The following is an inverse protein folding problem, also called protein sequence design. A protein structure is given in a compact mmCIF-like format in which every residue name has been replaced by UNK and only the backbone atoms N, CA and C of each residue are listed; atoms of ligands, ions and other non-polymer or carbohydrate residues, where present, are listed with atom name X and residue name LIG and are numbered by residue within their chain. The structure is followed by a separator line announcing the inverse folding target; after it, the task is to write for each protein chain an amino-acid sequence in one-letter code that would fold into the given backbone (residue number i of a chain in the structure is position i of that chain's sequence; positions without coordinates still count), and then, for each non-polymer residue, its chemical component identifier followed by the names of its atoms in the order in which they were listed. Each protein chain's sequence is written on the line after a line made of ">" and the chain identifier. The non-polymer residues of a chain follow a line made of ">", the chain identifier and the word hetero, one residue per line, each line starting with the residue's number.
data_IF_187512115386
#
_entry.id   IF_187512115386
#
_cell.length_a   1.000
_cell.length_b   1.000
_cell.length_c   1.000
_cell.angle_alpha   90.00
_cell.angle_beta   90.00
_cell.angle_gamma   90.00
#
_symmetry.space_group_name_H-M   'P 1'
#
loop_
_entity.id
_entity.type
_entity.pdbx_description
1 polymer ?
#
# COMPACT_ATOMS: atom_id res chain seq x y z
N UNK A 1 -4.04 -16.26 8.62
CA UNK A 1 -3.68 -15.03 8.45
C UNK A 1 -3.98 -13.78 9.17
N UNK A 2 -3.10 -13.03 9.27
CA UNK A 2 -3.50 -11.35 9.64
C UNK A 2 -4.33 -10.82 8.85
N UNK A 3 -5.09 -9.72 8.94
CA UNK A 3 -6.08 -8.83 8.04
C UNK A 3 -5.81 -7.50 8.40
N UNK A 4 -5.36 -6.93 7.39
CA UNK A 4 -5.52 -5.10 8.12
C UNK A 4 -6.48 -4.73 7.05
N UNK A 5 -6.49 -3.11 6.78
CA UNK A 5 -7.09 -2.19 6.09
C UNK A 5 -6.78 -1.02 6.58
N UNK A 6 -6.43 -0.39 5.14
CA UNK A 6 -6.53 0.95 4.72
C UNK A 6 -7.82 1.64 4.33
N UNK A 7 -8.08 2.98 5.01
CA UNK A 7 -9.18 3.56 4.89
C UNK A 7 -8.89 5.25 5.26
N UNK A 8 -9.97 6.05 4.59
CA UNK A 8 -9.61 7.18 4.80
C UNK A 8 -10.37 8.43 5.71
N UNK A 9 -10.64 7.80 6.73
CA UNK A 9 -11.26 8.07 8.06
C UNK A 9 -10.59 8.77 9.17
N UNK A 10 -10.91 9.25 9.97
CA UNK A 10 -10.20 10.21 10.74
C UNK A 10 -10.00 9.30 11.57
N UNK A 11 -8.62 8.91 11.89
CA UNK A 11 -8.17 8.15 13.09
C UNK A 11 -8.32 8.81 14.54
N UNK A 12 -7.94 7.55 15.28
CA UNK A 12 -8.90 7.98 17.01
C UNK A 12 -9.11 6.52 17.30
N UNK A 13 -9.22 6.69 18.48
CA UNK A 13 -9.82 5.72 20.06
C UNK A 13 -11.15 5.52 19.16
N UNK A 14 -12.35 5.87 19.32
CA UNK A 14 -13.30 5.19 18.14
C UNK A 14 -13.08 4.55 16.81
N UNK A 15 -12.24 4.83 15.98
CA UNK A 15 -12.04 4.54 14.90
C UNK A 15 -11.46 3.11 15.31
N UNK A 16 -10.23 2.95 15.89
CA UNK A 16 -9.49 1.49 16.08
C UNK A 16 -10.46 0.91 16.85
N UNK A 17 -10.83 1.32 17.51
CA UNK A 17 -12.10 -0.06 18.45
C UNK A 17 -12.97 -0.68 17.95
N UNK A 18 -13.17 0.32 16.64
CA UNK A 18 -14.51 -0.03 15.74
C UNK A 18 -14.04 -1.25 15.04
N UNK A 19 -12.65 -0.91 14.23
CA UNK A 19 -11.88 -1.94 13.88
C UNK A 19 -11.35 -3.30 14.07
N UNK A 20 -11.13 -2.97 15.40
CA UNK A 20 -11.02 -4.18 16.01
C UNK A 20 -12.12 -5.48 16.27
N UNK A 21 -13.30 -4.65 16.85
CA UNK A 21 -14.94 -5.08 16.87
C UNK A 21 -15.25 -5.57 15.35
N UNK A 22 -15.11 -5.22 14.84
CA UNK A 22 -15.05 -5.85 13.27
C UNK A 22 -14.16 -7.08 13.21
N UNK A 23 -13.52 -7.15 13.22
CA UNK A 23 -11.95 -8.06 13.37
C UNK A 23 -10.73 -8.25 12.62
N UNK A 24 -10.63 -6.96 12.36
CA UNK A 24 -9.29 -6.51 12.06
C UNK A 24 -8.32 -6.62 13.06
N UNK A 25 -7.34 -6.92 13.21
CA UNK A 25 -5.86 -7.33 13.51
C UNK A 25 -4.74 -6.11 13.57
N UNK A 26 -5.09 -5.89 11.81
CA UNK A 26 -3.61 -4.76 11.64
C UNK A 26 -4.29 -3.45 10.67
N UNK A 27 -3.55 -2.55 10.91
CA UNK A 27 -4.24 -1.50 9.64
C UNK A 27 -2.93 -0.95 9.05
N UNK A 28 -2.81 -0.35 8.32
CA UNK A 28 -2.33 0.48 6.84
C UNK A 28 -2.43 2.06 7.47
N UNK A 29 -1.75 2.34 7.98
CA UNK A 29 -1.96 4.01 8.48
C UNK A 29 -1.27 4.61 7.29
N UNK A 30 -2.73 5.37 6.63
CA UNK A 30 -2.64 6.25 5.56
C UNK A 30 -2.13 7.58 5.74
N UNK A 31 -1.09 8.09 5.28
CA UNK A 31 -0.37 9.66 5.17
C UNK A 31 -0.33 9.86 3.94
N UNK A 32 -1.41 9.73 2.78
CA UNK A 32 -0.84 10.08 1.38
C UNK A 32 -1.38 11.64 1.22
N UNK A 33 -2.06 12.30 2.04
CA UNK A 33 -2.19 13.71 1.90
C UNK A 33 -1.76 14.19 2.73
N UNK A 34 -0.90 14.94 2.64
CA UNK A 34 0.15 15.91 2.66
C UNK A 34 -0.61 17.50 3.24
N UNK A 35 -1.90 17.51 3.04
CA UNK A 35 -2.13 18.49 3.10
C UNK A 35 -3.55 18.64 4.21
N UNK A 36 -2.88 17.98 5.02
CA UNK A 36 -4.00 17.48 6.27
C UNK A 36 -2.63 16.79 7.52
N UNK A 37 -3.42 16.59 8.22
CA UNK A 37 -2.45 16.03 9.40
C UNK A 37 -2.24 14.93 9.23
N UNK A 38 -1.20 14.78 9.98
CA UNK A 38 -0.17 15.01 11.00
C UNK A 38 0.56 16.23 10.04
N UNK A 39 0.61 16.36 8.36
CA UNK A 39 1.92 17.02 7.64
C UNK A 39 2.01 19.05 8.52
N UNK A 40 0.66 19.11 9.02
CA UNK A 40 0.56 20.43 9.28
C UNK A 40 0.84 21.23 10.44
N UNK A 41 0.85 20.55 11.01
CA UNK A 41 1.74 20.47 12.62
C UNK A 41 3.28 20.40 12.67
N UNK A 42 3.66 21.12 13.78
CA UNK A 42 4.83 21.43 13.96
C UNK A 42 5.37 20.23 14.75
N UNK A 43 6.74 20.11 14.59
CA UNK A 43 7.77 18.83 14.85
C UNK A 43 7.23 18.49 16.36
N UNK A 44 7.48 19.01 17.34
CA UNK A 44 6.89 18.25 18.90
C UNK A 44 5.33 17.81 18.48
N UNK A 45 4.51 19.20 17.82
CA UNK A 45 3.06 18.30 18.12
C UNK A 45 2.63 17.11 17.38
N UNK A 46 3.42 17.21 16.26
CA UNK A 46 3.54 15.94 15.24
C UNK A 46 3.61 14.45 15.78
N UNK A 47 5.13 14.83 16.95
CA UNK A 47 5.42 13.56 17.58
C UNK A 47 4.63 12.75 17.97
N UNK A 48 3.91 14.39 19.19
CA UNK A 48 2.93 13.86 20.42
C UNK A 48 1.68 13.24 19.55
N UNK A 49 1.38 13.84 18.71
CA UNK A 49 -0.17 13.37 17.68
C UNK A 49 -0.13 12.05 17.22
N UNK A 50 1.57 11.35 17.00
CA UNK A 50 1.82 10.51 15.92
C UNK A 50 1.97 9.34 17.13
N UNK A 51 2.41 9.66 18.26
CA UNK A 51 2.60 8.91 19.43
C UNK A 51 1.10 8.51 20.24
N UNK A 52 0.16 9.47 20.23
CA UNK A 52 -1.10 9.29 20.66
C UNK A 52 -1.85 7.81 19.55
N UNK A 53 -2.01 8.18 18.51
CA UNK A 53 -2.31 7.41 17.15
C UNK A 53 -2.09 5.91 17.67
N UNK A 54 -0.27 5.32 17.65
CA UNK A 54 -0.11 4.63 17.96
C UNK A 54 -0.64 3.66 19.80
N UNK A 55 -0.87 4.85 20.63
CA UNK A 55 -0.98 4.50 21.55
C UNK A 55 -2.88 3.75 21.84
N UNK A 56 -3.57 4.43 20.88
CA UNK A 56 -5.03 4.74 20.89
C UNK A 56 -5.18 2.75 19.68
N UNK A 57 -3.94 2.79 19.05
CA UNK A 57 -4.18 1.42 18.25
C UNK A 57 -3.38 0.26 18.98
N UNK A 58 -3.02 0.70 19.91
CA UNK A 58 -2.47 -0.84 20.80
C UNK A 58 -3.16 -0.75 21.83
N UNK A 59 -4.18 -0.08 22.54
CA UNK A 59 -5.35 -0.19 23.18
C UNK A 59 -6.35 -0.60 22.64
N UNK A 60 -7.04 -0.67 21.41
CA UNK A 60 -7.79 -1.52 20.84
C UNK A 60 -7.25 -2.41 20.18
N UNK A 61 -5.69 -2.86 20.54
CA UNK A 61 -5.38 -4.59 19.90
C UNK A 61 -5.50 -4.39 18.07
N UNK A 62 -4.76 -2.54 18.02
CA UNK A 62 -4.83 -3.20 16.45
C UNK A 62 -2.85 -2.56 16.60
N UNK A 63 -2.72 -3.53 15.68
CA UNK A 63 -0.64 -3.39 15.20
C UNK A 63 -1.33 -2.38 13.67
N UNK A 64 -0.09 -1.22 13.56
CA UNK A 64 0.11 -0.79 12.74
C UNK A 64 1.28 -1.72 11.83
N UNK A 65 0.58 -2.28 10.93
CA UNK A 65 1.48 -2.72 10.52
C UNK A 65 2.22 -2.17 9.03
N UNK A 66 1.66 -1.19 8.15
CA UNK A 66 2.40 -0.25 7.50
C UNK A 66 2.08 0.89 7.32
N UNK A 67 2.91 1.85 7.09
CA UNK A 67 2.25 3.49 6.96
C UNK A 67 2.32 3.54 5.30
N UNK A 68 1.36 3.94 4.65
CA UNK A 68 1.34 4.16 3.53
C UNK A 68 1.76 5.58 3.10
N UNK A 69 2.86 6.20 2.62
CA UNK A 69 3.74 7.40 2.57
C UNK A 69 3.00 8.48 1.78
N UNK A 70 3.28 9.70 1.29
CA UNK A 70 2.86 10.56 0.30
C UNK A 70 2.20 10.46 -0.72
N UNK A 71 1.44 10.55 -1.35
CA UNK A 71 0.94 10.83 -2.20
C UNK A 71 0.35 11.92 -3.19
N UNK A 72 0.49 12.67 -4.32
CA UNK A 72 -0.29 13.59 -4.24
C UNK A 72 -0.63 13.33 -6.23
N UNK A 73 -1.68 14.61 -6.83
CA UNK A 73 -2.22 14.08 -7.89
C UNK A 73 -2.69 14.92 -8.26
N UNK A 74 -2.46 16.34 -9.39
CA UNK A 74 -1.75 16.19 -10.22
C UNK A 74 -0.27 15.85 -9.84
N UNK A 75 0.28 15.03 -10.01
CA UNK A 75 1.95 14.70 -10.41
C UNK A 75 2.74 16.11 -10.06
N UNK A 76 3.71 16.28 -9.77
CA UNK A 76 4.73 16.98 -9.23
C UNK A 76 5.93 16.88 -9.15
N UNK A 77 6.49 16.20 -10.05
CA UNK A 77 8.04 15.44 -9.76
C UNK A 77 9.46 16.04 -10.58
N UNK A 78 8.71 16.69 -11.79
CA UNK A 78 9.41 17.25 -12.87
C UNK A 78 10.55 18.39 -12.42
N UNK A 79 10.43 19.01 -11.32
CA UNK A 79 11.59 19.99 -10.69
C UNK A 79 12.39 19.34 -9.35
N UNK A 80 13.35 20.06 -9.38
CA UNK A 80 14.34 19.63 -8.01
C UNK A 80 13.56 20.49 -6.72
N UNK A 81 13.15 21.91 -7.29
CA UNK A 81 12.02 22.05 -6.15
C UNK A 81 10.90 21.22 -5.24
N UNK A 82 10.50 20.47 -6.41
CA UNK A 82 9.26 19.46 -6.15
C UNK A 82 9.96 18.27 -5.54
N UNK A 83 10.83 17.73 -6.31
CA UNK A 83 11.19 16.71 -5.16
C UNK A 83 12.19 16.69 -3.77
N UNK A 84 12.85 18.08 -3.42
CA UNK A 84 13.23 18.27 -2.36
C UNK A 84 12.03 18.50 -1.62
N UNK A 85 10.86 18.67 -1.66
CA UNK A 85 9.57 19.22 -0.40
C UNK A 85 9.07 17.87 -0.28
N UNK A 86 8.92 16.98 -1.82
CA UNK A 86 8.61 15.93 -1.46
C UNK A 86 9.05 14.75 -0.59
N UNK A 87 10.92 14.55 -0.68
CA UNK A 87 11.88 14.51 -0.05
C UNK A 87 11.44 14.65 1.85
N UNK A 88 11.35 15.58 1.90
CA UNK A 88 10.92 16.28 3.58
C UNK A 88 10.18 15.55 3.72
N UNK A 89 8.38 15.60 3.43
CA UNK A 89 7.44 15.01 3.51
C UNK A 89 7.24 13.39 3.99
N UNK A 90 8.04 12.95 2.83
CA UNK A 90 8.60 11.62 2.78
C UNK A 90 9.60 11.06 3.93
N UNK A 91 10.13 11.94 3.97
CA UNK A 91 11.32 11.61 5.79
C UNK A 91 10.15 12.13 6.83
N UNK A 92 9.61 12.51 6.91
CA UNK A 92 8.43 12.70 8.03
C UNK A 92 7.71 11.41 7.84
N UNK A 93 7.08 11.34 7.11
CA UNK A 93 6.29 9.98 7.17
C UNK A 93 7.36 8.45 7.59
N UNK A 94 8.47 8.68 6.79
CA UNK A 94 9.26 7.49 7.43
C UNK A 94 9.64 7.62 9.33
N UNK A 95 9.36 8.63 9.39
CA UNK A 95 9.77 8.70 11.37
C UNK A 95 8.10 8.33 11.98
N UNK A 96 7.44 9.31 10.95
CA UNK A 96 5.93 8.56 11.97
C UNK A 96 5.70 6.60 11.31
N UNK A 97 5.83 6.51 11.07
CA UNK A 97 5.84 4.75 10.65
C UNK A 97 7.01 4.42 11.76
N UNK A 98 8.33 4.73 12.10
CA UNK A 98 8.84 4.35 13.18
C UNK A 98 8.62 4.66 14.67
N UNK A 99 7.93 5.98 15.17
CA UNK A 99 6.74 6.54 16.35
C UNK A 99 5.50 5.15 16.20
N UNK A 100 4.77 4.68 15.08
CA UNK A 100 3.54 4.07 14.85
C UNK A 100 4.14 2.39 15.39
N UNK A 101 5.54 2.18 15.40
CA UNK A 101 6.09 1.01 15.45
C UNK A 101 5.42 -0.12 13.86
N UNK A 102 5.34 0.98 12.72
CA UNK A 102 5.50 0.06 11.77
C UNK A 102 6.88 -0.22 11.35
N UNK A 103 7.17 -1.64 10.31
CA UNK A 103 7.90 -1.66 10.39
C UNK A 103 8.40 -1.27 8.62
N UNK A 104 7.24 -1.13 7.97
CA UNK A 104 7.39 -1.40 6.42
C UNK A 104 6.50 0.36 6.22
N UNK A 105 6.84 0.80 5.22
CA UNK A 105 6.56 2.23 4.62
C UNK A 105 6.73 1.99 3.34
N UNK A 106 5.22 2.29 2.85
CA UNK A 106 4.74 1.92 1.22
C UNK A 106 4.82 3.40 0.81
N UNK A 107 5.23 3.60 -0.46
CA UNK A 107 6.01 4.35 -1.42
C UNK A 107 5.50 4.08 -2.75
N UNK A 108 5.04 4.89 -3.84
CA UNK A 108 4.73 4.78 -5.34
C UNK A 108 6.38 5.35 -5.67
N UNK A 109 6.59 4.99 -6.96
CA UNK A 109 7.96 5.94 -7.51
C UNK A 109 8.00 7.11 -8.24
N UNK A 110 8.67 8.17 -7.66
CA UNK A 110 8.67 9.25 -8.15
C UNK A 110 8.01 9.29 -10.27
N UNK A 111 7.41 10.24 -10.54
CA UNK A 111 7.02 10.70 -12.00
C UNK A 111 7.66 11.64 -12.65
N UNK A 112 8.82 12.09 -12.67
CA UNK A 112 9.51 13.24 -13.00
C UNK A 112 9.34 13.33 -14.77
N UNK A 113 9.00 12.24 -15.06
CA UNK A 113 9.17 12.61 -16.51
C UNK A 113 7.72 12.35 -16.99
N UNK A 114 6.54 12.42 -16.37
CA UNK A 114 5.44 11.64 -16.63
C UNK A 114 4.71 10.13 -16.83
N UNK A 115 3.70 9.99 -17.21
CA UNK A 115 3.45 8.70 -16.64
C UNK A 115 3.31 8.02 -18.15
N UNK A 116 4.22 8.53 -19.13
CA UNK A 116 4.34 8.50 -20.30
C UNK A 116 5.51 8.39 -21.14
N UNK A 117 6.72 8.07 -19.89
CA UNK A 117 8.30 8.01 -20.07
C UNK A 117 8.72 7.45 -20.89
N UNK A 118 7.94 5.74 -20.98
CA UNK A 118 8.56 4.67 -22.00
C UNK A 118 8.15 5.44 -23.50
N UNK A 119 6.93 6.12 -23.64
CA UNK A 119 6.53 6.14 -24.74
C UNK A 119 7.30 7.84 -25.31
N UNK A 120 7.75 8.27 -24.25
CA UNK A 120 8.68 9.67 -24.69
C UNK A 120 10.30 9.74 -24.65
N UNK A 121 10.43 8.16 -24.70
CA UNK A 121 11.95 7.74 -24.46
C UNK A 121 12.60 8.23 -22.69
N UNK A 122 11.89 8.38 -22.25
CA UNK A 122 12.70 9.29 -21.06
C UNK A 122 12.92 8.20 -19.69
N UNK A 123 12.33 7.00 -20.33
CA UNK A 123 13.06 5.74 -18.98
C UNK A 123 13.77 5.42 -18.02
N UNK A 124 15.17 5.74 -19.16
CA UNK A 124 16.31 5.62 -18.07
C UNK A 124 16.70 7.23 -17.10
N UNK A 125 15.92 8.08 -17.46
CA UNK A 125 15.87 9.64 -16.73
C UNK A 125 15.06 9.11 -15.49
N UNK A 126 13.60 8.59 -15.49
CA UNK A 126 12.69 8.28 -14.36
C UNK A 126 13.29 7.46 -13.70
N UNK A 127 14.35 6.07 -14.18
CA UNK A 127 15.21 5.56 -13.45
C UNK A 127 16.31 6.17 -12.40
N UNK A 128 16.93 6.66 -13.05
CA UNK A 128 18.01 7.57 -12.41
C UNK A 128 17.56 8.27 -11.59
N UNK A 129 16.63 9.04 -11.62
CA UNK A 129 15.96 10.28 -10.71
C UNK A 129 15.20 9.23 -9.42
N UNK A 130 14.43 8.21 -10.10
CA UNK A 130 14.14 7.04 -8.16
C UNK A 130 15.24 6.62 -8.06
N UNK A 131 16.53 6.17 -8.61
CA UNK A 131 17.54 5.73 -7.46
C UNK A 131 18.12 6.90 -6.86
N UNK A 132 18.56 7.83 -7.30
CA UNK A 132 19.17 9.38 -6.18
C UNK A 132 17.96 9.63 -5.25
N UNK A 133 17.15 9.52 -5.48
CA UNK A 133 15.77 9.78 -4.79
C UNK A 133 15.42 8.85 -3.71
N UNK A 134 15.58 7.79 -3.88
CA UNK A 134 15.39 6.42 -3.11
C UNK A 134 16.47 6.01 -2.46
N UNK A 135 17.98 6.20 -2.78
CA UNK A 135 18.90 6.54 -1.68
C UNK A 135 18.92 7.47 -1.00
N UNK A 136 18.69 8.68 -1.04
CA UNK A 136 18.71 9.41 0.14
C UNK A 136 17.18 9.26 0.99
N UNK A 137 16.11 8.52 0.69
CA UNK A 137 15.06 7.89 1.99
C UNK A 137 15.46 7.17 2.47
N UNK A 138 16.54 5.52 1.81
CA UNK A 138 16.94 4.75 2.28
C UNK A 138 17.93 5.24 3.66
N UNK A 139 18.93 6.09 3.42
CA UNK A 139 19.13 6.75 4.79
C UNK A 139 18.46 6.91 6.03
N UNK A 140 17.06 7.57 5.48
CA UNK A 140 16.24 8.05 6.26
C UNK A 140 15.27 6.60 7.18
N UNK A 141 15.37 6.02 6.31
CA UNK A 141 14.93 4.58 6.71
C UNK A 141 15.89 3.80 7.56
N UNK A 142 16.90 3.98 7.13
CA UNK A 142 18.14 3.08 7.89
C UNK A 142 18.05 3.64 9.25
N UNK A 143 18.20 4.96 9.36
CA UNK A 143 18.25 5.58 10.71
C UNK A 143 16.89 5.30 11.72
N UNK A 144 15.97 4.87 11.22
CA UNK A 144 14.54 5.16 11.88
C UNK A 144 14.23 3.53 11.92
N UNK A 145 15.18 2.59 11.48
CA UNK A 145 14.74 0.95 11.55
C UNK A 145 13.52 0.60 10.52
N UNK A 146 13.17 1.33 9.77
CA UNK A 146 12.03 0.83 8.76
C UNK A 146 12.44 0.78 7.34
N UNK A 147 11.83 -0.83 6.81
CA UNK A 147 11.84 -0.65 5.53
C UNK A 147 10.74 0.00 4.83
N UNK A 148 11.70 0.43 3.63
CA UNK A 148 10.78 1.09 2.18
C UNK A 148 10.06 -0.20 0.96
N UNK A 149 8.78 -0.16 1.06
CA UNK A 149 8.34 -0.96 0.18
C UNK A 149 7.83 -0.12 -0.93
N UNK A 150 8.46 -0.20 -1.84
CA UNK A 150 8.19 0.20 -3.22
C UNK A 150 6.88 -0.64 -4.02
N UNK A 151 6.10 0.26 -4.65
CA UNK A 151 4.65 -0.10 -4.87
C UNK A 151 4.56 0.01 -6.45
N UNK A 152 3.92 -1.11 -6.95
CA UNK A 152 4.02 -1.34 -8.34
C UNK A 152 2.44 -0.32 -8.90
N UNK A 153 2.43 -0.01 -10.10
CA UNK A 153 1.83 0.95 -10.68
C UNK A 153 1.14 0.68 -11.34
N UNK A 154 -0.46 1.51 -11.59
CA UNK A 154 -1.18 0.99 -12.81
C UNK A 154 -1.21 1.44 -13.92
N UNK A 155 0.24 2.02 -14.54
CA UNK A 155 -0.02 2.87 -15.68
C UNK A 155 1.24 2.70 -16.83
N UNK A 156 0.44 1.46 -17.90
CA UNK A 156 0.79 0.91 -18.89
C UNK A 156 2.30 1.82 -19.28
N UNK A 157 2.28 2.73 -19.40
CA UNK A 157 3.69 3.64 -20.19
C UNK A 157 4.58 4.27 -19.71
N UNK A 158 4.27 3.85 -18.11
CA UNK A 158 5.64 4.02 -16.74
C UNK A 158 6.46 3.56 -16.70
N UNK A 159 7.63 3.67 -16.64
CA UNK A 159 8.75 2.66 -16.63
C UNK A 159 8.94 1.56 -15.29
N UNK A 160 8.46 2.26 -14.17
CA UNK A 160 8.18 1.78 -12.66
C UNK A 160 6.71 1.32 -12.82
N UNK A 161 5.88 0.46 -12.95
CA UNK A 161 5.06 0.13 -13.40
C UNK A 161 4.35 -1.53 -13.00
N UNK A 162 5.27 -2.04 -13.52
CA UNK A 162 5.08 -4.06 -13.65
C UNK A 162 6.03 -4.71 -12.14
N UNK A 163 4.83 -5.37 -11.85
CA UNK A 163 5.97 -5.85 -10.75
C UNK A 163 7.45 -6.42 -11.37
N UNK A 164 7.72 -6.77 -12.50
CA UNK A 164 8.76 -7.10 -12.86
C UNK A 164 10.13 -5.90 -12.58
N UNK A 165 9.11 -4.92 -13.30
CA UNK A 165 10.40 -3.92 -13.36
C UNK A 165 10.41 -3.19 -11.87
N UNK A 166 9.16 -3.23 -10.99
CA UNK A 166 9.69 -3.17 -9.66
C UNK A 166 10.85 -3.79 -9.19
N UNK A 167 10.76 -4.83 -8.87
CA UNK A 167 11.70 -6.26 -8.67
C UNK A 167 13.21 -5.81 -9.02
N UNK A 168 12.97 -5.36 -10.27
CA UNK A 168 14.64 -4.82 -10.89
C UNK A 168 14.61 -3.68 -10.27
N UNK A 169 14.26 -2.72 -10.38
CA UNK A 169 14.63 -1.88 -9.78
C UNK A 169 15.29 -1.93 -7.93
N UNK A 170 14.30 -2.61 -7.55
CA UNK A 170 14.64 -3.23 -5.91
C UNK A 170 15.74 -3.88 -5.75
N UNK A 171 16.38 -5.08 -7.00
CA UNK A 171 17.02 -5.65 -6.74
C UNK A 171 18.55 -4.64 -7.28
N UNK A 172 18.18 -3.82 -8.33
CA UNK A 172 19.61 -2.77 -8.68
C UNK A 172 20.22 -1.93 -7.53
N UNK A 173 19.11 -1.34 -6.39
CA UNK A 173 19.36 -0.93 -5.53
C UNK A 173 20.14 -1.73 -4.35
N UNK A 174 19.76 -3.07 -4.50
CA UNK A 174 20.44 -3.79 -3.16
C UNK A 174 20.61 -3.68 -1.53
N UNK A 175 19.57 -2.78 -1.33
CA UNK A 175 19.26 -2.43 -0.13
C UNK A 175 19.26 -3.39 1.15
N UNK A 176 19.33 -3.70 2.15
CA UNK A 176 18.72 -4.46 2.86
C UNK A 176 17.29 -3.63 3.84
N UNK A 177 16.76 -2.83 3.52
CA UNK A 177 15.69 -1.94 4.15
C UNK A 177 14.90 -1.52 2.37
N UNK A 178 14.81 -2.33 1.63
CA UNK A 178 14.52 -1.75 0.22
C UNK A 178 13.63 -3.17 -0.41
N UNK A 179 12.61 -3.09 -0.47
CA UNK A 179 11.52 -4.35 -0.80
C UNK A 179 10.25 -3.64 -1.90
N UNK A 180 9.37 -4.28 -2.01
CA UNK A 180 8.40 -4.48 -2.98
C UNK A 180 7.07 -4.43 -2.17
N UNK A 181 5.92 -3.88 -2.15
CA UNK A 181 4.60 -3.47 -1.87
C UNK A 181 4.36 -4.33 -3.29
N UNK A 182 3.22 -5.39 -3.52
CA UNK A 182 2.75 -5.98 -3.79
C UNK A 182 1.04 -5.25 -3.87
N UNK A 183 0.43 -4.59 -5.11
CA UNK A 183 -0.86 -3.89 -5.29
C UNK A 183 -1.44 -5.06 -6.10
N UNK A 184 -2.56 -5.66 -5.79
CA UNK A 184 -3.12 -6.91 -6.81
C UNK A 184 -4.04 -6.27 -7.94
N UNK A 185 -4.38 -4.90 -7.32
CA UNK A 185 -5.84 -4.03 -8.45
C UNK A 185 -4.65 -3.66 -9.70
N UNK A 186 -3.42 -3.00 -9.31
CA UNK A 186 -2.28 -2.53 -10.31
C UNK A 186 -2.00 -3.27 -11.27
N UNK A 187 -1.68 -4.54 -10.48
CA UNK A 187 -1.31 -6.00 -11.63
C UNK A 187 -2.59 -6.31 -12.38
N UNK A 188 -4.13 -6.07 -12.04
CA UNK A 188 -4.94 -6.51 -13.01
C UNK A 188 -5.19 -5.38 -14.05
N UNK A 189 -4.73 -4.03 -13.88
CA UNK A 189 -5.10 -2.78 -14.85
C UNK A 189 -4.60 -2.88 -15.89
N UNK A 190 -5.00 -3.41 -16.87
CA UNK A 190 -4.64 -3.25 -18.45
C UNK A 190 -2.66 -3.66 -18.56
N UNK A 191 -2.03 -3.82 -17.84
CA UNK A 191 -0.63 -3.97 -17.60
C UNK A 191 -0.46 -5.01 -18.61
N UNK A 192 -1.37 -6.02 -18.66
CA UNK A 192 -1.17 -7.31 -19.59
C UNK A 192 0.42 -8.46 -19.23
N UNK A 193 0.09 -8.08 -17.41
CA UNK A 193 1.74 -8.72 -17.06
C UNK A 193 1.30 -9.89 -16.76
N UNK A 194 0.55 -10.77 -16.48
CA UNK A 194 -0.17 -11.50 -15.78
C UNK A 194 -0.97 -11.55 -14.45
N UNK A 195 -1.03 -12.58 -13.31
CA UNK A 195 -2.19 -12.35 -12.68
C UNK A 195 -1.64 -11.61 -11.16
N UNK A 196 -2.17 -11.42 -10.55
CA UNK A 196 -1.65 -10.91 -8.95
C UNK A 196 -0.91 -12.11 -8.40
N UNK A 197 -1.39 -13.36 -8.41
CA UNK A 197 -1.11 -14.65 -8.15
C UNK A 197 0.12 -14.83 -8.70
N UNK A 198 0.85 -15.07 -10.46
CA UNK A 198 1.80 -14.91 -10.70
C UNK A 198 2.87 -13.86 -9.89
N UNK A 199 2.24 -12.71 -9.95
CA UNK A 199 3.37 -11.60 -9.46
C UNK A 199 3.88 -12.48 -7.59
N UNK A 200 2.84 -12.64 -7.09
CA UNK A 200 3.23 -13.06 -6.11
C UNK A 200 4.64 -13.91 -5.20
N UNK A 201 4.37 -15.48 -6.61
CA UNK A 201 4.96 -16.52 -6.37
C UNK A 201 6.63 -15.86 -7.24
N UNK A 202 6.12 -15.06 -8.64
CA UNK A 202 7.60 -14.88 -8.81
C UNK A 202 8.49 -13.77 -8.35
N UNK A 203 8.04 -12.83 -7.37
CA UNK A 203 8.59 -11.93 -6.59
C UNK A 203 8.62 -12.30 -5.11
N UNK A 204 8.19 -13.39 -4.75
CA UNK A 204 8.08 -13.80 -3.02
C UNK A 204 9.30 -13.41 -2.74
N UNK A 205 10.72 -13.57 -3.10
CA UNK A 205 11.61 -12.79 -2.35
C UNK A 205 11.73 -11.28 -2.06
N UNK A 206 11.39 -11.03 -2.37
CA UNK A 206 11.48 -9.22 -2.26
C UNK A 206 9.73 -8.72 -2.40
N UNK A 207 8.85 -9.29 -1.91
CA UNK A 207 7.30 -8.77 -1.67
C UNK A 207 7.41 -9.14 -0.07
N UNK A 208 7.20 -7.95 0.71
CA UNK A 208 7.18 -7.89 2.47
C UNK A 208 5.32 -7.66 2.46
N UNK A 209 4.60 -6.62 1.56
CA UNK A 209 3.62 -6.47 2.13
C UNK A 209 2.17 -6.11 0.69
N UNK A 210 1.32 -6.03 1.29
CA UNK A 210 0.18 -6.35 -0.19
C UNK A 210 -0.37 -4.87 0.38
N UNK A 211 -0.76 -4.12 -0.68
CA UNK A 211 -2.75 -3.78 -1.05
C UNK A 211 -3.41 -4.78 -1.89
N UNK A 212 -4.43 -4.95 -0.94
CA UNK A 212 -5.41 -6.20 -1.54
C UNK A 212 -6.59 -5.27 -2.31
N UNK A 213 -7.24 -5.20 -3.34
CA UNK A 213 -8.58 -5.03 -3.43
C UNK A 213 -8.60 -5.26 -4.90
N UNK A 214 -9.79 -5.05 -5.85
CA UNK A 214 -10.35 -5.56 -6.76
C UNK A 214 -10.82 -4.50 -7.88
N UNK A 215 -10.56 -4.86 -8.84
CA UNK A 215 -11.25 -3.88 -10.09
C UNK A 215 -11.38 -4.36 -11.79
N UNK A 216 -12.36 -3.46 -12.31
CA UNK A 216 -12.43 -4.66 -13.67
C UNK A 216 -11.51 -4.61 -15.06
N UNK A 217 -10.04 -4.64 -14.64
CA UNK A 217 -9.12 -4.63 -15.53
C UNK A 217 -8.92 -3.30 -16.20
N UNK A 218 -9.58 -2.27 -16.05
CA UNK A 218 -9.66 -1.34 -16.89
C UNK A 218 -8.95 -0.16 -15.96
N UNK A 219 -9.57 0.38 -14.77
CA UNK A 219 -9.09 1.16 -13.55
C UNK A 219 -8.95 0.84 -13.04
N UNK A 220 -7.62 1.58 -11.98
CA UNK A 220 -7.89 1.30 -10.27
C UNK A 220 -9.02 1.93 -9.42
N UNK A 221 -10.10 1.17 -9.29
CA UNK A 221 -11.32 1.65 -8.67
C UNK A 221 -11.01 0.64 -7.19
N UNK A 222 -10.29 -0.18 -6.87
CA UNK A 222 -10.62 -0.32 -5.43
C UNK A 222 -11.50 -0.77 -4.46
N UNK A 223 -12.00 -2.15 -5.36
CA UNK A 223 -13.25 -2.74 -5.08
C UNK A 223 -12.90 -3.67 -4.23
N UNK A 224 -13.83 -4.29 -3.34
CA UNK A 224 -13.60 -4.90 -2.67
C UNK A 224 -13.18 -6.48 -3.62
N UNK A 225 -12.53 -7.22 -2.94
CA UNK A 225 -12.11 -8.72 -3.56
C UNK A 225 -13.23 -9.42 -3.65
N UNK A 226 -13.23 -9.98 -5.04
CA UNK A 226 -14.70 -10.63 -5.74
C UNK A 226 -15.77 -9.73 -6.50
N UNK A 227 -15.61 -8.43 -5.84
CA UNK A 227 -16.21 -7.67 -7.12
C UNK A 227 -16.13 -6.99 -8.66
N UNK A 228 -14.38 -7.63 -8.47
CA UNK A 228 -13.80 -7.48 -10.02
C UNK A 228 -13.64 -8.52 -10.88
N UNK A 229 -12.48 -8.63 -11.42
CA UNK A 229 -12.19 -9.67 -12.20
C UNK A 229 -10.87 -10.42 -11.70
N UNK A 230 -10.47 -10.18 -11.14
CA UNK A 230 -9.11 -10.72 -10.02
C UNK A 230 -9.74 -12.45 -9.50
N UNK A 231 -8.77 -13.47 -10.26
CA UNK A 231 -9.11 -14.70 -9.66
C UNK A 231 -8.25 -14.43 -8.40
N UNK A 232 -9.38 -14.73 -7.15
CA UNK A 232 -8.82 -14.07 -6.17
C UNK A 232 -8.61 -16.10 -5.40
N UNK A 233 -8.85 -16.95 -6.31
CA UNK A 233 -9.07 -18.36 -5.90
C UNK A 233 -6.78 -18.44 -6.48
N UNK A 234 -7.05 -18.40 -7.52
CA UNK A 234 -5.76 -18.28 -7.90
C UNK A 234 -4.40 -17.19 -6.82
N UNK A 235 -4.91 -16.41 -6.35
CA UNK A 235 -3.93 -15.44 -5.22
C UNK A 235 -4.12 -16.03 -4.15
N UNK A 236 -5.32 -16.55 -3.62
CA UNK A 236 -5.08 -17.71 -2.22
C UNK A 236 -4.03 -19.08 -2.37
N UNK A 237 -4.12 -19.50 -3.83
CA UNK A 237 -3.34 -20.31 -3.72
C UNK A 237 -1.95 -20.20 -4.03
N UNK A 238 -1.58 -19.04 -4.73
CA UNK A 238 0.10 -18.26 -4.50
C UNK A 238 0.47 -18.07 -3.07
N UNK A 239 -0.49 -17.35 -2.05
CA UNK A 239 -0.35 -16.85 -0.70
C UNK A 239 0.25 -18.06 0.30
N UNK A 240 -0.18 -19.36 -0.50
CA UNK A 240 -0.09 -20.77 0.50
C UNK A 240 1.39 -21.31 -0.10
N UNK A 241 1.33 -21.27 -1.45
CA UNK A 241 2.64 -21.60 -2.28
C UNK A 241 3.47 -20.77 -1.79
N UNK A 242 3.67 -19.80 -1.67
CA UNK A 242 5.23 -19.23 -1.21
C UNK A 242 5.13 -18.69 0.06
N UNK A 243 4.65 -19.18 1.23
CA UNK A 243 4.33 -19.11 2.51
C UNK A 243 4.24 -17.89 3.10
N UNK A 244 3.28 -16.81 2.78
CA UNK A 244 3.17 -15.40 2.68
C UNK A 244 2.74 -15.32 4.21
N UNK A 245 3.53 -14.66 5.22
CA UNK A 245 3.80 -14.70 6.78
C UNK A 245 3.33 -13.22 7.04
N UNK A 246 3.23 -12.43 5.74
CA UNK A 246 2.48 -10.90 5.89
C UNK A 246 1.61 -10.60 6.30
N UNK A 247 0.55 -9.39 6.03
CA UNK A 247 -0.55 -8.70 6.30
C UNK A 247 -1.80 -8.96 5.18
N UNK A 248 -2.31 -9.51 4.62
CA UNK A 248 -3.49 -9.43 3.95
C UNK A 248 -4.21 -8.14 3.80
N UNK A 249 -3.46 -7.28 3.66
CA UNK A 249 -3.61 -5.39 4.19
C UNK A 249 -5.00 -5.18 2.61
N UNK A 250 -5.79 -5.19 3.14
CA UNK A 250 -7.21 -4.56 1.94
C UNK A 250 -6.61 -3.18 1.82
N UNK A 251 -6.67 -2.58 0.86
CA UNK A 251 -7.20 -1.31 -0.11
C UNK A 251 -8.57 -0.69 -0.74
N UNK A 252 -9.13 -0.60 0.25
CA UNK A 252 -10.83 -0.83 0.09
C UNK A 252 -11.50 -0.88 0.82
N UNK A 253 -10.70 0.38 1.96
CA UNK A 253 -11.96 1.07 2.87
C UNK A 253 -12.79 1.78 2.31
N UNK A 254 -14.28 2.62 2.59
CA UNK A 254 -15.17 3.52 3.13
C UNK A 254 -14.40 4.97 2.74
N UNK A 255 -14.71 5.62 1.46
CA UNK A 255 -13.85 6.60 0.91
C UNK A 255 -15.09 7.85 1.43
N UNK A 256 -16.11 7.32 1.62
CA UNK A 256 -17.08 8.41 1.99
C UNK A 256 -17.73 8.21 3.35
N UNK A 257 -18.00 8.94 3.72
CA UNK A 257 -19.62 9.22 5.33
C UNK A 257 -20.38 8.40 4.79
N UNK A 258 -20.92 7.19 5.99
CA UNK A 258 -22.30 6.61 5.62
C UNK A 258 -22.64 6.43 7.03
N UNK A 259 -23.65 5.91 7.03
CA UNK A 259 -24.12 5.69 8.68
C UNK A 259 -23.63 4.59 9.40
N UNK A 260 -23.19 4.40 10.48
CA UNK A 260 -22.73 4.12 11.42
C UNK A 260 -23.18 2.08 11.34
N UNK A 261 -23.97 2.03 10.81
CA UNK A 261 -24.68 0.46 10.45
C UNK A 261 -24.11 0.42 9.11
N UNK A 262 -24.33 1.12 7.92
CA UNK A 262 -23.65 1.13 6.81
C UNK A 262 -22.57 0.62 6.30
N UNK A 263 -21.42 1.74 7.53
CA UNK A 263 -20.04 1.13 7.65
C UNK A 263 -19.72 -0.18 8.61
N UNK A 264 -20.43 -0.31 8.94
CA UNK A 264 -20.16 -2.00 10.33
C UNK A 264 -20.82 -2.86 9.05
N UNK A 265 -21.51 -2.63 7.97
CA UNK A 265 -21.83 -4.19 7.74
C UNK A 265 -20.60 -4.25 6.26
N UNK A 266 -20.22 -2.87 5.61
CA UNK A 266 -19.13 -2.68 4.57
C UNK A 266 -17.88 -3.33 4.98
N UNK A 267 -17.44 -3.17 6.68
CA UNK A 267 -16.23 -3.72 7.21
C UNK A 267 -16.47 -4.91 7.63
N UNK A 268 -17.65 -5.64 8.01
CA UNK A 268 -17.94 -6.90 8.20
C UNK A 268 -17.62 -7.93 6.64
N UNK A 269 -18.40 -7.00 5.45
CA UNK A 269 -18.08 -8.33 4.60
C UNK A 269 -16.85 -8.25 4.26
N UNK A 270 -15.85 -6.58 4.02
CA UNK A 270 -14.58 -6.86 3.49
C UNK A 270 -13.32 -7.62 4.73
N UNK A 271 -13.93 -8.15 5.93
CA UNK A 271 -12.87 -9.09 6.79
C UNK A 271 -13.67 -10.29 6.32
N UNK A 272 -14.72 -10.60 6.21
CA UNK A 272 -15.18 -11.80 5.48
C UNK A 272 -14.25 -12.27 4.48
N UNK A 273 -14.70 -11.71 3.61
CA UNK A 273 -14.14 -11.73 2.21
C UNK A 273 -12.45 -12.27 2.39
N UNK A 274 -12.13 -11.35 3.09
CA UNK A 274 -10.51 -11.61 3.68
C UNK A 274 -9.97 -12.37 4.28
N UNK A 275 -10.78 -13.28 5.63
CA UNK A 275 -10.50 -14.64 5.90
C UNK A 275 -10.83 -15.58 4.85
N UNK A 276 -11.68 -15.53 3.59
CA UNK A 276 -12.04 -16.69 2.22
C UNK A 276 -10.71 -16.54 1.73
N UNK A 277 -10.11 -15.33 1.61
CA UNK A 277 -8.70 -15.78 0.71
C UNK A 277 -7.40 -15.98 1.92
N UNK A 278 -6.95 -15.73 3.03
CA UNK A 278 -6.26 -16.22 3.78
C UNK A 278 -6.26 -17.33 4.32
N UNK A 279 -7.41 -17.74 4.62
CA UNK A 279 -7.81 -19.08 4.63
C UNK A 279 -7.78 -20.21 4.03
N UNK A 280 -7.89 -20.19 2.38
CA UNK A 280 -7.57 -20.56 1.37
C UNK A 280 -9.36 -21.40 0.96
N UNK A 281 -10.38 -20.76 1.75
CA UNK A 281 -11.36 -20.99 1.09
C UNK A 281 -12.15 -20.64 0.12
N UNK A 282 -11.79 -19.82 -0.38
CA UNK A 282 -11.49 -19.03 -1.82
C UNK A 282 -12.92 -19.63 -3.13
N UNK A 283 -13.83 -20.19 -2.47
CA UNK A 283 -14.48 -20.36 -3.34
C UNK A 283 -15.73 -19.44 -3.23
N UNK A 284 -15.13 -18.28 -3.98
CA UNK A 284 -16.24 -16.71 -4.17
C UNK A 284 -17.54 -17.25 -5.52
N UNK A 285 -16.84 -18.45 -6.04
CA UNK A 285 -17.53 -18.46 -7.29
C UNK A 285 -18.28 -19.27 -7.66
N UNK A 286 -19.08 -20.22 -6.74
CA UNK A 286 -20.44 -21.50 -6.66
C UNK A 286 -21.73 -20.72 -6.40
N UNK A 287 -21.55 -20.00 -7.00
CA UNK A 287 -23.28 -19.30 -7.15
C UNK A 287 -23.49 -18.75 -8.00
N UNK A 288 -23.47 -19.40 -9.32
CA UNK A 288 -24.32 -19.15 -10.76
C UNK A 288 -24.20 -20.38 -11.65
N UNK A 289 -25.11 -21.61 -10.78
CA UNK A 289 -25.40 -22.58 -11.86
C UNK A 289 -26.63 -23.00 -11.03
N UNK A 290 -27.57 -21.83 -11.14
CA UNK A 290 -29.26 -22.84 -11.18
C UNK A 290 -29.92 -21.29 -12.21
#
# INVERSE_FOLDING_TARGET
>A
MRIGISDYRKWGEEHFARLAAYGFTCYDFNMADTEKLPYTLGDGDFEAYIREQKRLADEAGITIWQVHGPWRFPIRDGCEDDRAERLEKMSRSIRAAALLGAKYWVVHPLMPCGLDDKKTGRAAETRAINRDFMARLLRVAEAEDVTICLENMPFVDFSLSTPDEIADFVGEMAHPNFYMCLDTGHVNTGLHWGTPGDALRAHRDVIRVLHVHDNMGERDEHLVPGAGTIDWQDFSAALREVDFSGVLSLECGPRTEFSDEALETMYRERIAVARMIGDGKGAINEATDR
#
